data_IF_497003048155
#
_entry.id   IF_497003048155
#
_cell.length_a   1.000
_cell.length_b   1.000
_cell.length_c   1.000
_cell.angle_alpha   90.00
_cell.angle_beta   90.00
_cell.angle_gamma   90.00
#
_symmetry.space_group_name_H-M   'P 1'
#
loop_
_entity.id
_entity.type
_entity.pdbx_description
1 polymer ?
#
# COMPACT_ATOMS: atom_id res chain seq x y z
N UNK A 1 -26.07 18.75 38.64
CA UNK A 1 -25.41 17.36 38.27
C UNK A 1 -24.15 17.93 37.70
N UNK A 2 -23.69 18.88 37.51
CA UNK A 2 -21.96 19.47 36.78
C UNK A 2 -20.94 19.67 37.85
N UNK A 3 -20.93 19.60 39.01
CA UNK A 3 -20.11 19.59 39.98
C UNK A 3 -19.69 18.26 40.53
N UNK A 4 -20.15 17.29 40.59
CA UNK A 4 -20.31 15.57 40.85
C UNK A 4 -19.36 15.11 39.49
N UNK A 5 -19.69 15.61 38.33
CA UNK A 5 -19.19 15.35 37.22
C UNK A 5 -17.65 15.45 37.22
N UNK A 6 -16.91 16.77 37.44
CA UNK A 6 -16.26 17.27 37.36
C UNK A 6 -15.12 16.81 38.54
N UNK A 7 -15.82 16.48 39.54
CA UNK A 7 -15.10 15.92 40.85
C UNK A 7 -14.59 14.33 40.34
N UNK A 8 -15.46 13.25 39.88
CA UNK A 8 -15.30 12.17 39.46
C UNK A 8 -14.04 12.65 38.18
N UNK A 9 -13.81 13.71 37.62
CA UNK A 9 -13.41 13.04 35.91
C UNK A 9 -11.86 13.93 37.02
N UNK A 10 -11.65 14.54 37.88
CA UNK A 10 -10.71 15.17 38.47
C UNK A 10 -9.73 14.33 38.86
N UNK A 11 -10.76 13.67 40.31
CA UNK A 11 -10.37 12.15 40.72
C UNK A 11 -9.60 11.04 39.71
N UNK A 12 -10.41 10.72 38.95
CA UNK A 12 -9.78 9.78 37.94
C UNK A 12 -8.67 9.87 37.06
N UNK A 13 -8.51 10.99 36.55
CA UNK A 13 -7.01 11.64 36.15
C UNK A 13 -5.88 11.89 36.99
N UNK A 14 -6.32 12.51 38.47
CA UNK A 14 -5.33 12.21 39.18
C UNK A 14 -4.55 10.70 39.88
N UNK A 15 -5.48 9.90 40.00
CA UNK A 15 -5.50 8.46 40.04
C UNK A 15 -4.65 7.36 38.84
N UNK A 16 -4.89 8.20 38.16
CA UNK A 16 -4.28 7.78 36.35
C UNK A 16 -3.33 7.75 36.56
N UNK A 17 -2.67 9.53 36.40
CA UNK A 17 -1.32 10.17 36.72
C UNK A 17 -0.19 9.27 37.70
N UNK A 18 -1.26 9.26 38.75
CA UNK A 18 -0.69 8.49 39.85
C UNK A 18 0.32 7.45 40.02
N UNK A 19 -0.97 6.55 39.15
CA UNK A 19 -0.60 5.03 38.65
C UNK A 19 0.58 4.57 37.69
N UNK A 20 0.88 6.00 36.60
CA UNK A 20 1.11 5.89 35.57
C UNK A 20 3.40 6.49 36.23
N UNK A 21 3.06 7.26 37.59
CA UNK A 21 4.47 7.56 37.78
C UNK A 21 4.77 6.81 38.82
N UNK A 22 4.16 6.31 39.41
CA UNK A 22 4.66 4.69 40.36
C UNK A 22 4.66 3.47 39.35
N UNK A 23 4.57 3.58 38.03
CA UNK A 23 5.06 2.28 37.22
C UNK A 23 6.52 3.18 36.62
N UNK A 24 6.23 4.22 36.45
CA UNK A 24 7.58 4.85 35.38
C UNK A 24 8.88 4.43 36.83
N UNK A 25 8.29 4.84 38.05
CA UNK A 25 9.93 4.48 38.92
C UNK A 25 10.01 3.09 39.36
N UNK A 26 8.95 2.00 39.37
CA UNK A 26 9.03 0.77 39.56
C UNK A 26 9.79 0.02 38.19
N UNK A 27 9.32 0.70 37.07
CA UNK A 27 10.24 0.11 35.80
C UNK A 27 11.58 0.65 36.03
N UNK A 28 11.83 1.44 36.01
CA UNK A 28 13.42 2.28 36.26
C UNK A 28 14.37 1.54 37.27
N UNK A 29 13.61 1.43 38.26
CA UNK A 29 14.11 0.40 39.19
C UNK A 29 14.61 -1.18 38.81
N UNK A 30 13.51 -1.48 38.27
CA UNK A 30 13.81 -3.03 37.79
C UNK A 30 14.75 -2.97 36.60
N UNK A 31 14.59 -2.13 35.67
CA UNK A 31 15.84 -1.81 34.44
C UNK A 31 17.02 -1.99 35.31
N UNK A 32 17.62 -1.32 36.15
CA UNK A 32 19.02 -1.02 36.48
C UNK A 32 19.03 -2.32 37.72
N UNK A 33 18.52 -2.44 38.25
CA UNK A 33 18.66 -3.69 39.41
C UNK A 33 18.57 -4.75 38.82
N UNK A 34 18.06 -5.73 37.63
CA UNK A 34 17.56 -6.82 37.38
C UNK A 34 18.36 -7.54 36.22
N UNK A 35 19.18 -8.38 35.87
CA UNK A 35 19.73 -8.65 34.92
C UNK A 35 18.86 -9.14 33.25
N UNK A 36 17.99 -10.09 34.01
CA UNK A 36 17.00 -10.95 33.20
C UNK A 36 16.01 -10.04 32.80
N UNK A 37 15.54 -9.05 33.99
CA UNK A 37 14.35 -8.16 32.90
C UNK A 37 15.38 -7.36 31.56
N UNK A 38 16.24 -6.95 32.05
CA UNK A 38 17.34 -6.06 30.71
C UNK A 38 17.17 -6.96 29.74
N UNK A 39 17.42 -8.25 29.74
CA UNK A 39 18.00 -9.62 28.66
C UNK A 39 16.36 -9.62 28.02
N UNK A 40 15.50 -10.13 28.76
CA UNK A 40 14.23 -9.96 28.27
C UNK A 40 13.42 -8.72 27.46
N UNK A 41 13.81 -7.34 28.15
CA UNK A 41 13.58 -6.35 27.09
C UNK A 41 14.46 -6.04 26.15
N UNK A 42 15.69 -6.45 26.25
CA UNK A 42 16.44 -6.79 24.81
C UNK A 42 16.24 -7.56 23.24
N UNK A 43 15.31 -8.77 24.37
CA UNK A 43 14.57 -10.07 23.32
C UNK A 43 13.23 -9.06 23.16
N UNK A 44 12.57 -8.74 23.87
CA UNK A 44 11.15 -8.64 23.48
C UNK A 44 11.36 -7.19 22.26
N UNK A 45 11.83 -6.09 22.32
CA UNK A 45 12.23 -4.90 21.58
C UNK A 45 12.96 -5.90 20.23
N UNK A 46 14.14 -6.82 20.27
CA UNK A 46 14.55 -7.35 19.18
C UNK A 46 13.07 -8.17 18.31
N UNK A 47 12.44 -8.85 18.66
CA UNK A 47 11.15 -9.73 18.71
C UNK A 47 9.87 -8.86 17.76
N UNK A 48 9.56 -7.28 18.53
CA UNK A 48 9.00 -6.48 18.06
C UNK A 48 9.85 -5.36 16.84
N UNK A 49 10.95 -5.49 16.46
CA UNK A 49 11.59 -5.10 15.46
C UNK A 49 11.06 -5.78 14.08
N UNK A 50 11.60 -7.89 14.66
CA UNK A 50 11.48 -8.25 13.39
C UNK A 50 9.73 -8.70 13.29
N UNK A 51 9.14 -8.35 13.90
CA UNK A 51 7.79 -8.38 13.61
C UNK A 51 7.18 -7.66 12.77
N UNK A 52 7.44 -6.32 12.87
CA UNK A 52 7.23 -4.72 11.94
C UNK A 52 7.94 -5.19 10.81
N UNK A 53 9.09 -5.93 10.42
CA UNK A 53 9.85 -6.00 9.56
C UNK A 53 9.28 -7.12 8.93
N UNK A 54 8.55 -8.44 9.47
CA UNK A 54 7.74 -8.86 8.55
C UNK A 54 6.44 -8.76 8.27
N UNK A 55 5.88 -7.96 9.19
CA UNK A 55 4.72 -7.37 8.58
C UNK A 55 5.04 -6.31 7.70
N UNK A 56 5.97 -5.91 7.71
CA UNK A 56 5.96 -4.27 6.24
C UNK A 56 6.17 -5.60 5.53
N UNK A 57 7.06 -6.40 5.20
CA UNK A 57 7.11 -7.61 4.11
C UNK A 57 6.05 -8.10 3.99
N UNK A 58 5.23 -8.61 4.74
CA UNK A 58 3.89 -9.26 4.47
C UNK A 58 2.94 -8.77 3.91
N UNK A 59 2.77 -7.19 4.21
CA UNK A 59 2.12 -6.34 3.24
C UNK A 59 2.29 -6.13 2.06
N UNK A 60 3.50 -5.74 1.76
CA UNK A 60 3.86 -5.44 0.21
C UNK A 60 3.54 -6.91 -0.48
N UNK A 61 3.56 -7.61 -0.24
CA UNK A 61 3.49 -9.48 -0.75
C UNK A 61 1.61 -9.39 -0.69
N UNK A 62 1.36 -8.48 -0.06
CA UNK A 62 -0.33 -8.52 0.18
C UNK A 62 -0.91 -7.70 -0.86
N UNK A 63 -0.40 -6.87 -0.57
CA UNK A 63 -0.66 -5.60 -2.08
C UNK A 63 -0.70 -5.97 -3.17
N UNK A 64 1.06 -6.87 -3.54
CA UNK A 64 1.19 -7.42 -5.12
C UNK A 64 0.10 -8.66 -4.93
N UNK A 65 0.16 -9.35 -4.08
CA UNK A 65 -1.28 -10.27 -4.57
C UNK A 65 -2.39 -9.84 -4.67
N UNK A 66 -2.98 -8.91 -4.27
CA UNK A 66 -4.40 -7.99 -4.38
C UNK A 66 -4.31 -7.26 -5.69
N UNK A 67 -3.01 -7.03 -6.08
CA UNK A 67 -2.98 -6.06 -7.64
C UNK A 67 -3.19 -6.98 -8.34
N UNK A 68 -2.34 -8.59 -8.35
CA UNK A 68 -2.47 -9.88 -9.55
C UNK A 68 -4.25 -10.27 -9.72
N UNK A 69 -4.90 -10.53 -8.30
CA UNK A 69 -6.13 -10.94 -8.34
C UNK A 69 -7.32 -10.18 -8.95
N UNK A 70 -6.68 -8.58 -8.63
CA UNK A 70 -7.58 -7.56 -9.58
C UNK A 70 -7.88 -7.63 -10.92
N UNK A 71 -6.31 -8.04 -11.51
CA UNK A 71 -6.00 -7.99 -13.11
C UNK A 71 -6.44 -9.75 -13.45
N UNK A 72 -6.86 -10.55 -12.91
CA UNK A 72 -7.17 -11.57 -13.13
C UNK A 72 -8.41 -11.60 -13.10
N UNK A 73 -9.38 -11.28 -12.39
CA UNK A 73 -10.52 -10.83 -12.23
C UNK A 73 -10.77 -9.97 -13.66
N UNK A 74 -10.09 -9.18 -13.69
CA UNK A 74 -10.30 -8.47 -14.95
C UNK A 74 -10.42 -9.13 -16.21
N UNK A 75 -9.09 -10.14 -16.42
CA UNK A 75 -9.43 -10.95 -17.30
C UNK A 75 -10.45 -12.00 -17.65
N UNK A 76 -11.03 -11.96 -16.56
CA UNK A 76 -11.74 -13.31 -16.21
C UNK A 76 -13.17 -12.44 -16.75
N UNK A 77 -13.82 -10.83 -16.21
CA UNK A 77 -14.36 -10.72 -16.81
C UNK A 77 -14.80 -10.08 -17.99
N UNK A 78 -13.49 -10.10 -18.96
CA UNK A 78 -13.33 -9.62 -20.42
C UNK A 78 -13.96 -8.68 -21.25
N UNK A 79 -13.43 -8.29 -21.88
CA UNK A 79 -13.46 -6.96 -22.72
C UNK A 79 -14.49 -7.03 -23.98
N UNK A 80 -14.58 -5.59 -24.09
CA UNK A 80 -15.87 -5.41 -25.07
C UNK A 80 -14.91 -5.62 -26.49
N UNK A 81 -15.67 -6.69 -27.70
CA UNK A 81 -15.24 -6.96 -28.82
C UNK A 81 -15.21 -5.86 -29.31
N UNK A 82 -16.56 -5.02 -29.60
CA UNK A 82 -17.12 -3.86 -30.36
C UNK A 82 -16.28 -2.72 -30.32
N UNK A 83 -16.12 -1.81 -31.84
CA UNK A 83 -15.66 -0.79 -31.87
C UNK A 83 -16.10 0.45 -30.90
N UNK A 84 -17.38 0.50 -30.99
CA UNK A 84 -18.46 1.49 -30.21
C UNK A 84 -18.17 1.21 -29.25
N UNK A 85 -18.15 0.03 -28.34
CA UNK A 85 -18.37 -0.60 -26.99
C UNK A 85 -16.78 -0.37 -26.20
N UNK A 86 -16.05 -0.67 -27.24
CA UNK A 86 -14.57 -0.39 -27.14
C UNK A 86 -14.62 1.16 -26.65
N UNK A 87 -14.89 1.99 -27.35
CA UNK A 87 -14.58 3.80 -26.51
C UNK A 87 -14.90 3.86 -25.91
N UNK A 88 -17.28 3.42 -25.25
CA UNK A 88 -17.45 4.19 -24.44
C UNK A 88 -16.59 3.34 -22.70
N UNK A 89 -16.11 2.03 -22.76
CA UNK A 89 -15.56 1.50 -22.08
C UNK A 89 -14.18 2.07 -21.51
N UNK A 90 -13.46 2.81 -22.67
CA UNK A 90 -12.83 3.31 -22.34
C UNK A 90 -12.75 4.60 -21.74
N UNK A 91 -13.40 5.50 -21.98
CA UNK A 91 -13.82 6.38 -22.06
C UNK A 91 -14.52 6.47 -20.11
N UNK A 92 -15.22 5.69 -19.97
CA UNK A 92 -15.72 5.17 -18.28
C UNK A 92 -14.69 4.80 -17.73
N UNK A 93 -13.57 4.07 -18.42
CA UNK A 93 -12.75 3.73 -17.48
C UNK A 93 -11.46 4.81 -17.08
N UNK A 94 -11.13 5.75 -18.33
CA UNK A 94 -10.15 6.97 -17.80
C UNK A 94 -11.33 7.63 -16.75
N UNK A 95 -12.00 8.01 -17.25
CA UNK A 95 -12.67 9.10 -16.22
C UNK A 95 -13.17 8.37 -14.60
N UNK A 96 -13.46 6.93 -14.91
CA UNK A 96 -13.32 6.14 -13.20
C UNK A 96 -11.82 6.71 -12.81
N UNK A 97 -10.73 6.14 -13.28
CA UNK A 97 -9.20 6.30 -12.91
C UNK A 97 -8.64 7.66 -12.87
N UNK A 98 -9.84 8.72 -13.12
CA UNK A 98 -9.01 9.71 -13.21
C UNK A 98 -9.69 10.10 -11.75
N UNK A 99 -11.27 9.92 -11.06
CA UNK A 99 -11.36 10.21 -10.42
C UNK A 99 -10.72 9.56 -9.01
N UNK A 100 -10.41 8.59 -9.10
CA UNK A 100 -9.95 7.11 -7.90
C UNK A 100 -8.26 8.03 -7.92
N UNK A 101 -7.61 8.46 -8.90
CA UNK A 101 -6.19 8.79 -8.70
C UNK A 101 -6.27 10.31 -7.96
N UNK A 102 -7.22 10.88 -7.33
CA UNK A 102 -7.52 11.79 -6.57
C UNK A 102 -7.19 11.65 -5.16
N UNK A 103 -7.83 10.20 -5.33
CA UNK A 103 -7.43 9.60 -3.44
C UNK A 103 -6.09 8.73 -3.70
N UNK A 104 -4.86 8.88 -2.88
CA UNK A 104 -3.67 8.28 -2.65
C UNK A 104 -3.96 6.87 -2.24
N UNK A 105 -4.68 6.72 -1.22
CA UNK A 105 -4.93 5.68 -0.93
C UNK A 105 -6.00 4.30 -1.71
N UNK A 106 -6.32 4.71 -2.95
CA UNK A 106 -7.01 4.06 -3.97
C UNK A 106 -6.23 3.93 -5.23
N UNK A 107 -5.05 3.72 -4.66
CA UNK A 107 -4.20 4.36 -5.87
C UNK A 107 -4.36 2.74 -6.79
N UNK A 108 -4.42 1.57 -5.86
CA UNK A 108 -4.72 0.24 -7.37
C UNK A 108 -5.93 0.17 -7.53
N UNK A 109 -6.54 0.48 -7.58
CA UNK A 109 -8.36 0.56 -8.29
C UNK A 109 -7.92 1.64 -9.43
N UNK A 110 -7.87 2.79 -8.80
CA UNK A 110 -6.99 3.50 -10.39
C UNK A 110 -6.31 3.15 -11.20
N UNK A 111 -5.19 2.22 -10.88
CA UNK A 111 -4.08 1.52 -11.88
C UNK A 111 -5.31 0.69 -12.31
N UNK A 112 -6.18 0.00 -11.70
CA UNK A 112 -6.97 -0.97 -12.53
C UNK A 112 -7.56 -0.49 -13.67
N UNK A 113 -8.22 0.36 -13.06
CA UNK A 113 -8.85 1.33 -14.14
C UNK A 113 -8.42 1.88 -15.33
N UNK A 114 -7.29 2.33 -15.37
CA UNK A 114 -6.02 2.79 -16.44
C UNK A 114 -5.74 1.49 -16.71
N UNK A 115 -5.50 0.56 -16.66
CA UNK A 115 -5.18 -1.24 -17.60
C UNK A 115 -5.93 -1.53 -18.22
N UNK A 116 -7.39 -1.29 -18.13
CA UNK A 116 -8.83 -1.35 -18.52
C UNK A 116 -8.70 -0.51 -19.63
N UNK A 117 -8.26 0.51 -19.68
CA UNK A 117 -8.66 1.25 -20.17
C UNK A 117 -7.18 1.42 -21.94
N UNK A 118 -5.76 0.72 -21.07
CA UNK A 118 -4.79 0.29 -21.97
C UNK A 118 -5.39 -0.71 -22.84
N UNK A 119 -6.01 -1.92 -22.17
CA UNK A 119 -6.44 -2.81 -22.86
C UNK A 119 -7.41 -3.11 -24.02
N UNK A 120 -8.14 -2.06 -24.07
CA UNK A 120 -9.11 -1.95 -25.13
C UNK A 120 -8.72 -1.02 -26.34
N UNK A 121 -7.93 -0.37 -25.88
CA UNK A 121 -6.66 1.02 -27.02
C UNK A 121 -5.85 0.24 -28.38
N UNK A 122 -6.19 0.68 -29.23
CA UNK A 122 -5.40 0.19 -30.64
C UNK A 122 -4.19 0.62 -30.45
N UNK A 123 -3.80 1.52 -29.69
CA UNK A 123 -2.07 1.74 -29.74
C UNK A 123 -1.66 1.74 -28.27
N UNK A 124 -1.63 0.82 -27.59
CA UNK A 124 -1.37 1.11 -26.23
C UNK A 124 0.12 1.99 -25.45
N UNK A 125 0.58 1.81 -26.51
CA UNK A 125 2.26 2.40 -26.53
C UNK A 125 2.08 4.18 -26.50
N UNK A 126 0.71 4.44 -27.50
CA UNK A 126 0.68 6.32 -27.22
C UNK A 126 0.06 6.66 -26.28
N UNK A 127 -0.87 6.14 -25.67
CA UNK A 127 -1.67 6.23 -23.91
C UNK A 127 -1.31 6.27 -23.43
N UNK A 128 -0.11 5.01 -22.90
CA UNK A 128 0.92 5.03 -21.55
C UNK A 128 1.97 6.45 -21.54
N UNK A 129 2.43 7.00 -22.70
CA UNK A 129 3.10 8.43 -22.64
C UNK A 129 2.51 9.19 -22.53
N UNK A 130 0.51 9.36 -22.27
CA UNK A 130 0.33 10.36 -22.04
C UNK A 130 -0.21 10.35 -20.25
N UNK A 131 -0.37 9.28 -20.05
CA UNK A 131 -0.76 8.76 -18.90
C UNK A 131 0.81 9.21 -17.86
N UNK A 132 1.96 8.70 -18.52
CA UNK A 132 3.50 9.29 -17.69
C UNK A 132 3.10 10.78 -17.24
N UNK A 133 2.21 11.88 -17.70
CA UNK A 133 2.38 13.31 -17.60
C UNK A 133 0.72 13.65 -17.01
N UNK A 134 0.02 12.91 -17.17
CA UNK A 134 -1.54 13.20 -16.49
C UNK A 134 -1.96 12.87 -15.03
N UNK A 135 -1.28 11.23 -14.98
CA UNK A 135 -1.87 10.22 -13.65
C UNK A 135 -0.15 10.68 -12.58
N UNK A 136 -1.08 10.86 -11.28
CA UNK A 136 0.37 10.83 -10.20
C UNK A 136 1.22 9.12 -10.12
N UNK A 137 2.20 9.71 -9.91
CA UNK A 137 3.69 8.59 -9.86
C UNK A 137 3.12 7.57 -8.93
N UNK A 138 2.20 7.47 -8.14
CA UNK A 138 2.13 6.52 -7.15
C UNK A 138 1.03 5.37 -7.75
N UNK A 139 0.37 6.06 -8.48
CA UNK A 139 -0.35 4.92 -9.63
C UNK A 139 -0.13 4.65 -11.01
N UNK A 140 0.92 5.07 -11.34
CA UNK A 140 1.94 4.54 -12.61
C UNK A 140 3.10 3.26 -11.78
N UNK A 141 3.55 3.62 -10.50
CA UNK A 141 4.20 2.57 -9.94
C UNK A 141 2.80 1.22 -9.87
N UNK A 142 2.20 1.23 -9.67
CA UNK A 142 1.05 0.14 -9.58
C UNK A 142 0.92 -0.48 -10.72
N UNK A 143 0.18 0.81 -11.83
CA UNK A 143 0.34 0.49 -12.95
C UNK A 143 1.78 -0.32 -13.87
N UNK A 144 2.29 -0.17 -13.94
CA UNK A 144 3.85 -0.73 -14.11
C UNK A 144 3.70 -1.95 -13.71
N UNK A 145 3.51 -2.51 -12.26
CA UNK A 145 3.48 -3.78 -11.60
C UNK A 145 2.17 -4.53 -12.29
N UNK A 146 1.24 -3.85 -12.94
CA UNK A 146 0.12 -4.22 -13.71
C UNK A 146 0.00 -5.20 -14.54
N UNK A 147 0.80 -4.37 -15.86
CA UNK A 147 1.65 -4.58 -16.92
C UNK A 147 2.52 -5.58 -16.92
N UNK A 148 3.51 -5.84 -15.98
CA UNK A 148 4.80 -6.36 -16.13
C UNK A 148 4.22 -7.80 -15.50
N UNK A 149 2.83 -8.16 -14.81
CA UNK A 149 2.07 -9.08 -14.66
C UNK A 149 1.18 -9.35 -15.82
N UNK A 150 1.12 -8.84 -16.95
CA UNK A 150 0.10 -9.35 -17.86
C UNK A 150 1.12 -8.93 -18.86
N UNK A 151 1.90 -10.02 -19.20
CA UNK A 151 2.51 -9.92 -20.58
C UNK A 151 1.87 -9.79 -22.39
N UNK A 152 0.65 -10.04 -22.14
CA UNK A 152 -0.42 -9.96 -23.18
C UNK A 152 -0.51 -8.57 -23.62
N UNK A 153 -0.13 -7.66 -22.80
CA UNK A 153 -0.07 -5.90 -23.43
C UNK A 153 0.94 -5.78 -23.86
N UNK A 154 1.13 -5.49 -25.08
CA UNK A 154 2.36 -5.66 -25.76
C UNK A 154 2.48 -3.81 -25.97
N UNK A 155 2.71 -3.35 -24.76
CA UNK A 155 3.61 -2.13 -24.84
C UNK A 155 4.70 -1.86 -25.53
N UNK A 156 5.24 -1.79 -26.52
CA UNK A 156 6.59 -1.80 -27.56
C UNK A 156 6.89 -0.98 -26.56
N UNK A 157 8.72 -1.05 -26.78
CA UNK A 157 9.64 -0.78 -26.41
C UNK A 157 9.66 0.91 -26.05
N UNK A 158 8.87 0.98 -24.60
CA UNK A 158 8.43 2.48 -23.99
C UNK A 158 9.76 2.85 -23.32
N UNK A 159 10.36 3.64 -23.91
CA UNK A 159 12.02 4.39 -23.23
C UNK A 159 10.88 5.58 -22.23
N UNK A 160 9.81 5.56 -22.03
CA UNK A 160 9.97 6.93 -20.55
C UNK A 160 9.65 6.18 -19.31
N UNK A 161 10.32 6.83 -18.06
CA UNK A 161 11.31 6.87 -17.16
C UNK A 161 10.21 6.14 -15.94
N UNK A 162 9.39 5.47 -16.14
CA UNK A 162 8.81 4.51 -15.46
C UNK A 162 10.30 3.48 -14.66
N UNK A 163 11.11 4.17 -13.78
CA UNK A 163 11.91 3.50 -13.06
C UNK A 163 11.56 2.09 -12.33
N UNK A 164 11.00 1.48 -12.90
CA UNK A 164 10.48 0.37 -12.20
C UNK A 164 12.41 -0.34 -12.02
N UNK A 165 12.30 -0.24 -11.03
CA UNK A 165 13.49 -1.01 -10.81
C UNK A 165 13.46 -2.38 -10.72
N UNK A 166 13.51 -3.26 -11.76
CA UNK A 166 13.43 -4.29 -12.22
C UNK A 166 14.76 -5.06 -12.03
N UNK A 167 15.47 -4.25 -11.91
CA UNK A 167 17.04 -5.23 -11.50
C UNK A 167 17.44 -4.94 -9.87
N UNK A 168 16.69 -4.20 -9.24
CA UNK A 168 17.29 -4.08 -7.22
C UNK A 168 16.73 -4.72 -6.33
N UNK A 169 15.92 -5.88 -7.08
CA UNK A 169 15.88 -7.03 -6.05
C UNK A 169 17.15 -7.53 -4.93
N UNK A 170 17.30 -7.43 -4.09
CA UNK A 170 18.45 -8.12 -2.80
C UNK A 170 17.71 -9.36 -3.06
N UNK A 171 19.00 -10.54 -4.11
CA UNK A 171 18.73 -11.64 -3.70
C UNK A 171 19.49 -12.15 -2.12
N UNK A 172 18.16 -12.35 -2.16
CA UNK A 172 18.50 -12.85 -0.52
C UNK A 172 18.80 -14.40 -0.24
N UNK A 173 20.44 -14.23 -0.56
CA UNK A 173 21.33 -15.96 -0.19
C UNK A 173 21.27 -16.50 0.55
N UNK A 174 20.57 -17.52 0.11
CA UNK A 174 20.36 -18.70 0.72
C UNK A 174 21.93 -19.36 0.88
N UNK A 175 22.92 -18.74 2.14
CA UNK A 175 23.72 -20.38 2.56
C UNK A 175 23.92 -19.58 4.17
#
# INVERSE_FOLDING_TARGET
>A
MSQTSTTIVTASVAAAVTGLVAYAAFFDYQRRNKAEFRRELRRNERRQHKVEKESAQQETVRQRQAIKEAVDEAKEEGFPTDVEQKEAYFLQQVSEGETLSADPTRAVEAALAFYKGLKVYPTPGDLIGIYDKTVPKPVLDVLAEMIAYDSSLNIGQYQGGINADLGGMPTVGLD
#
